data_IF_423205356029
#
_entry.id   IF_423205356029
#
_cell.length_a   1.000
_cell.length_b   1.000
_cell.length_c   1.000
_cell.angle_alpha   90.00
_cell.angle_beta   90.00
_cell.angle_gamma   90.00
#
_symmetry.space_group_name_H-M   'P 1'
#
loop_
_entity.id
_entity.type
_entity.pdbx_description
1 polymer ?
#
# COMPACT_ATOMS: atom_id res chain seq x y z
N UNK A 1 -11.50 7.01 -14.40
CA UNK A 1 -11.39 7.87 -13.30
C UNK A 1 -10.15 7.48 -12.05
N UNK A 2 -9.42 8.73 -11.97
CA UNK A 2 -8.49 8.59 -10.50
C UNK A 2 -9.21 8.75 -9.26
N UNK A 3 -8.97 7.74 -8.91
CA UNK A 3 -9.28 8.27 -7.29
C UNK A 3 -8.50 9.06 -6.53
N UNK A 4 -9.16 9.89 -6.43
CA UNK A 4 -8.37 10.95 -5.62
C UNK A 4 -8.34 10.35 -4.00
N UNK A 5 -7.08 10.05 -3.67
CA UNK A 5 -7.25 9.66 -2.26
C UNK A 5 -7.46 10.84 -1.51
N UNK A 6 -8.52 10.05 -0.28
CA UNK A 6 -9.10 11.06 0.13
C UNK A 6 -8.05 10.91 1.32
N UNK A 7 -8.22 12.74 1.83
CA UNK A 7 -7.26 13.02 2.97
C UNK A 7 -6.92 12.57 3.98
N UNK A 8 -7.16 11.56 4.22
CA UNK A 8 -6.77 10.30 5.41
C UNK A 8 -6.12 9.14 5.34
N UNK A 9 -5.89 8.94 4.35
CA UNK A 9 -5.34 7.39 3.90
C UNK A 9 -4.34 7.45 4.35
N UNK A 10 -3.91 7.03 5.28
CA UNK A 10 -2.50 7.45 6.15
C UNK A 10 -1.39 5.92 5.19
N UNK A 11 -0.48 7.06 4.93
CA UNK A 11 0.75 6.03 3.82
C UNK A 11 1.95 5.67 4.53
N UNK A 12 1.77 4.25 4.32
CA UNK A 12 2.88 3.58 5.28
C UNK A 12 3.42 2.49 5.13
N UNK A 13 4.97 2.54 5.16
CA UNK A 13 6.22 1.29 4.27
C UNK A 13 5.75 0.22 4.08
N UNK A 14 5.86 -0.08 2.93
CA UNK A 14 6.00 -1.42 2.42
C UNK A 14 6.10 -2.85 3.70
N UNK A 15 6.91 -3.10 4.55
CA UNK A 15 7.27 -3.56 5.95
C UNK A 15 5.59 -3.74 6.58
N UNK A 16 5.17 -2.48 6.84
CA UNK A 16 4.03 -2.31 7.85
C UNK A 16 2.66 -2.95 6.91
N UNK A 17 2.91 -2.31 5.70
CA UNK A 17 1.63 -2.84 4.55
C UNK A 17 1.59 -4.78 4.42
N UNK A 18 2.58 -5.35 4.08
CA UNK A 18 2.72 -6.78 4.50
C UNK A 18 2.23 -7.18 5.20
N UNK A 19 2.84 -7.06 6.44
CA UNK A 19 2.21 -7.37 8.13
C UNK A 19 0.86 -7.15 8.00
N UNK A 20 0.27 -5.91 7.86
CA UNK A 20 -1.11 -5.86 7.61
C UNK A 20 -1.80 -6.85 6.72
N UNK A 21 -1.24 -6.90 5.23
CA UNK A 21 -2.22 -7.94 4.50
C UNK A 21 -1.83 -9.33 5.14
N UNK A 22 -1.10 -10.04 5.58
CA UNK A 22 -0.49 -11.15 5.77
C UNK A 22 0.07 -11.64 4.61
N UNK A 23 0.65 -10.90 3.98
CA UNK A 23 1.90 -11.13 2.23
C UNK A 23 2.94 -10.90 2.34
N UNK A 24 3.97 -11.67 1.56
CA UNK A 24 5.07 -10.90 1.59
C UNK A 24 5.06 -9.29 1.10
N UNK A 25 6.51 -8.58 1.71
CA UNK A 25 6.66 -7.01 0.99
C UNK A 25 6.78 -7.52 -0.50
N UNK A 26 7.63 -8.16 -1.41
CA UNK A 26 7.64 -7.94 -2.29
C UNK A 26 6.06 -8.42 -3.42
N UNK A 27 5.50 -8.88 -2.76
CA UNK A 27 3.89 -8.86 -3.29
C UNK A 27 3.32 -7.77 -3.56
N UNK A 28 3.36 -6.99 -2.03
CA UNK A 28 3.04 -5.54 -2.08
C UNK A 28 3.44 -4.73 -2.88
N UNK A 29 4.64 -4.57 -3.79
CA UNK A 29 5.11 -3.78 -4.03
C UNK A 29 5.15 -4.64 -5.47
N UNK A 30 4.62 -5.72 -5.73
CA UNK A 30 4.03 -6.00 -7.38
C UNK A 30 2.69 -5.39 -7.25
N UNK A 31 2.28 -5.32 -6.45
CA UNK A 31 0.69 -4.96 -6.87
C UNK A 31 0.31 -3.11 -6.49
N UNK A 32 1.87 -2.48 -6.01
CA UNK A 32 1.97 -1.01 -6.00
C UNK A 32 2.19 -1.03 -7.33
N UNK A 33 2.96 -1.85 -7.74
CA UNK A 33 3.58 -1.48 -9.39
C UNK A 33 2.79 -1.63 -10.19
N UNK A 34 1.45 -2.73 -10.43
CA UNK A 34 -0.06 -2.95 -11.18
C UNK A 34 -0.30 -2.09 -10.85
N UNK A 35 -0.67 -0.73 -10.55
CA UNK A 35 -1.45 -0.29 -10.22
C UNK A 35 -2.72 -0.56 -9.47
N UNK A 36 -2.12 -1.24 -8.76
CA UNK A 36 -3.51 -2.54 -8.18
C UNK A 36 -3.96 -1.86 -6.76
N UNK A 37 -2.99 -1.15 -5.86
CA UNK A 37 -2.33 -0.53 -4.34
C UNK A 37 -2.49 0.99 -4.77
N UNK A 38 -2.66 1.88 -4.04
CA UNK A 38 -1.92 3.36 -4.44
C UNK A 38 -0.78 3.40 -3.33
N UNK A 39 0.51 4.04 -4.26
CA UNK A 39 2.36 3.70 -4.09
C UNK A 39 2.56 5.04 -3.94
N UNK A 40 3.33 5.44 -3.43
CA UNK A 40 4.04 6.95 -3.42
C UNK A 40 5.78 6.86 -3.21
N UNK A 41 6.73 7.70 -3.54
CA UNK A 41 7.90 7.62 -2.86
C UNK A 41 7.85 9.01 -2.06
N UNK A 42 8.26 8.25 -0.73
CA UNK A 42 8.16 9.23 0.34
C UNK A 42 9.58 10.29 -0.20
N UNK A 43 9.21 11.85 -0.26
CA UNK A 43 10.41 12.73 -0.64
C UNK A 43 11.31 12.88 0.46
N UNK A 44 11.19 12.72 1.47
CA UNK A 44 12.27 12.42 2.80
C UNK A 44 13.77 11.84 2.77
N UNK A 45 13.14 10.00 2.49
CA UNK A 45 14.03 8.90 2.50
C UNK A 45 13.77 8.25 1.28
N UNK A 46 13.56 8.06 -0.04
CA UNK A 46 12.94 7.99 -1.03
C UNK A 46 12.75 6.58 -0.71
N UNK A 47 11.74 6.15 0.61
CA UNK A 47 11.52 5.06 0.06
C UNK A 47 9.69 4.76 -0.23
N UNK A 48 9.63 3.83 -0.77
CA UNK A 48 7.72 3.29 -0.99
C UNK A 48 7.37 3.14 0.09
N UNK A 49 6.24 3.98 0.01
CA UNK A 49 5.24 4.39 0.75
C UNK A 49 3.32 3.49 0.16
N UNK A 50 2.65 3.26 0.75
CA UNK A 50 1.53 2.47 0.05
C UNK A 50 0.41 3.15 0.81
N UNK A 51 -0.66 3.00 0.64
CA UNK A 51 -2.23 3.58 1.29
C UNK A 51 -2.20 1.54 2.23
N UNK A 52 -2.67 2.74 3.86
CA UNK A 52 -2.74 1.60 4.72
C UNK A 52 -4.04 1.27 4.17
N UNK A 53 -5.00 1.67 3.90
CA UNK A 53 -6.55 1.27 3.68
C UNK A 53 -6.60 0.07 2.71
N UNK A 54 -5.88 0.54 1.61
CA UNK A 54 -5.29 -0.83 0.48
C UNK A 54 -5.03 -2.12 1.02
N UNK A 55 -3.70 -1.80 1.69
CA UNK A 55 -3.81 -2.97 2.82
C UNK A 55 -4.20 -4.02 3.45
N UNK A 56 -4.80 -2.66 4.28
CA UNK A 56 -6.08 -3.49 4.85
C UNK A 56 -7.08 -4.75 4.15
N UNK A 57 -7.79 -3.42 3.18
CA UNK A 57 -8.72 -4.71 1.62
C UNK A 57 -7.66 -5.44 1.64
N UNK A 58 -6.74 -5.59 1.43
CA UNK A 58 -6.29 -7.25 0.88
C UNK A 58 -6.14 -8.18 1.89
N UNK A 59 -5.96 -7.99 3.07
CA UNK A 59 -6.42 -8.52 4.22
C UNK A 59 -7.57 -9.24 4.58
N UNK A 60 -8.72 -8.54 3.90
CA UNK A 60 -10.08 -9.13 4.26
C UNK A 60 -10.32 -9.81 3.09
N UNK A 61 -10.06 -9.66 2.02
CA UNK A 61 -10.00 -10.91 0.56
C UNK A 61 -9.44 -12.04 1.03
N UNK A 62 -8.63 -12.44 1.33
CA UNK A 62 -7.48 -13.66 1.71
C UNK A 62 -7.92 -14.42 3.07
N UNK A 63 -8.83 -13.75 3.62
CA UNK A 63 -9.35 -14.37 5.26
C UNK A 63 -10.71 -14.80 4.95
#
# INVERSE_FOLDING_TARGET
>A
MKRMLSNGDEMIGVRKAAGIARVSEQTIRNLADAGKIASERNSSNNYRVVSRHDASRLATRFS
#
